data_IF_905419586377
#
_entry.id   IF_905419586377
#
_cell.length_a   1.000
_cell.length_b   1.000
_cell.length_c   1.000
_cell.angle_alpha   90.00
_cell.angle_beta   90.00
_cell.angle_gamma   90.00
#
_symmetry.space_group_name_H-M   'P 1'
#
loop_
_entity.id
_entity.type
_entity.pdbx_description
1 polymer ?
#
# COMPACT_ATOMS: atom_id res chain seq x y z
N UNK A 1 -73.39 0.43 6.89
CA UNK A 1 -72.81 -0.91 5.86
C UNK A 1 -72.01 -1.04 4.43
N UNK A 2 -70.09 -0.75 5.34
CA UNK A 2 -70.09 -1.67 4.78
C UNK A 2 -69.09 -1.96 3.46
N UNK A 3 -68.42 -1.73 2.63
CA UNK A 3 -67.07 -1.80 2.97
C UNK A 3 -66.28 -0.91 2.25
N UNK A 4 -64.79 -1.15 2.93
CA UNK A 4 -63.54 -0.02 2.14
C UNK A 4 -63.01 -1.40 1.37
N UNK A 5 -62.45 -0.76 0.23
CA UNK A 5 -61.28 -1.27 -1.08
C UNK A 5 -60.39 -0.32 -1.19
N UNK A 6 -59.49 0.31 -0.03
CA UNK A 6 -58.15 1.28 -0.40
C UNK A 6 -57.21 0.59 -0.84
N UNK A 7 -56.73 0.46 -1.98
CA UNK A 7 -55.80 -0.37 -2.40
C UNK A 7 -54.79 0.73 -2.74
N UNK A 8 -53.71 0.43 -1.47
CA UNK A 8 -52.39 1.28 -1.06
C UNK A 8 -51.25 0.76 -2.51
N UNK A 9 -51.19 1.76 -3.24
CA UNK A 9 -49.84 1.31 -3.99
C UNK A 9 -49.00 2.19 -3.26
N UNK A 10 -48.48 1.20 -1.97
CA UNK A 10 -47.24 1.02 -1.20
C UNK A 10 -46.06 0.70 -2.14
N UNK A 11 -45.17 1.80 -2.28
CA UNK A 11 -43.53 1.71 -3.22
C UNK A 11 -43.11 0.55 -1.99
N UNK A 12 -42.64 -0.97 -2.69
CA UNK A 12 -42.34 -1.79 -1.82
C UNK A 12 -40.70 -1.63 -2.78
N UNK A 13 -39.96 0.13 -2.20
CA UNK A 13 -38.78 -0.53 -2.50
C UNK A 13 -38.21 -1.35 -1.55
N UNK A 14 -38.08 -2.50 -1.56
CA UNK A 14 -37.30 -3.84 -1.22
C UNK A 14 -36.24 -3.51 -1.43
N UNK A 15 -34.63 -3.75 -0.42
CA UNK A 15 -33.58 -3.66 -0.31
C UNK A 15 -33.20 -3.86 -1.61
N UNK A 16 -32.50 -3.28 -2.51
CA UNK A 16 -30.98 -3.72 -3.36
C UNK A 16 -30.06 -4.11 -2.40
N UNK A 17 -30.05 -5.11 -2.25
CA UNK A 17 -28.83 -5.17 -1.14
C UNK A 17 -27.38 -5.03 -1.93
N UNK A 18 -26.73 -4.26 -0.81
CA UNK A 18 -25.09 -3.91 -0.85
C UNK A 18 -24.35 -4.89 -1.59
N UNK A 19 -23.44 -5.12 -2.40
CA UNK A 19 -22.72 -6.32 -2.70
C UNK A 19 -21.94 -6.87 -1.07
N UNK A 20 -21.81 -7.47 0.12
CA UNK A 20 -21.52 -7.79 0.80
C UNK A 20 -19.93 -7.59 0.39
N UNK A 21 -19.04 -6.52 0.63
CA UNK A 21 -17.70 -6.26 1.39
C UNK A 21 -17.32 -7.03 2.90
N UNK A 22 -18.04 -7.65 3.22
CA UNK A 22 -17.42 -8.16 4.90
C UNK A 22 -16.76 -9.41 4.37
N UNK A 23 -14.96 -7.84 4.76
CA UNK A 23 -13.81 -8.69 4.84
C UNK A 23 -14.27 -10.00 5.85
N UNK A 24 -14.15 -11.17 5.90
CA UNK A 24 -13.40 -12.40 6.44
C UNK A 24 -12.98 -11.94 7.83
N UNK A 25 -13.01 -11.04 8.58
CA UNK A 25 -12.24 -11.02 10.24
C UNK A 25 -12.91 -12.26 10.78
N UNK A 26 -11.62 -12.68 11.23
CA UNK A 26 -11.59 -13.75 12.44
C UNK A 26 -11.75 -13.39 14.01
N UNK A 27 -12.41 -13.45 14.92
CA UNK A 27 -12.38 -13.00 15.79
C UNK A 27 -11.81 -13.61 16.76
N UNK A 28 -10.85 -13.57 16.96
CA UNK A 28 -10.35 -14.63 18.18
C UNK A 28 -10.37 -14.15 19.95
N UNK A 29 -10.94 -14.83 20.56
CA UNK A 29 -11.70 -14.51 21.71
C UNK A 29 -10.86 -14.29 22.93
N UNK A 30 -9.85 -13.45 23.57
CA UNK A 30 -9.42 -13.47 24.63
C UNK A 30 -9.57 -14.17 25.52
N UNK A 31 -8.86 -15.13 26.05
CA UNK A 31 -9.17 -15.93 27.22
C UNK A 31 -8.60 -15.23 28.42
N UNK A 32 -9.15 -14.37 29.00
CA UNK A 32 -8.88 -13.62 30.33
C UNK A 32 -8.86 -14.72 31.31
N UNK A 33 -8.08 -15.03 32.08
CA UNK A 33 -7.91 -15.79 32.98
C UNK A 33 -8.46 -15.41 34.56
N UNK A 34 -9.58 -15.84 34.72
CA UNK A 34 -10.65 -15.64 35.60
C UNK A 34 -10.41 -15.71 37.52
N UNK A 35 -8.71 -15.29 37.10
CA UNK A 35 -8.64 -15.54 38.60
C UNK A 35 -8.19 -14.23 39.49
N UNK A 36 -8.18 -13.02 38.80
CA UNK A 36 -8.46 -11.27 39.65
C UNK A 36 -9.44 -10.70 39.50
N UNK A 37 -10.75 -11.39 39.19
CA UNK A 37 -11.77 -10.78 39.60
C UNK A 37 -12.64 -10.79 40.95
N UNK A 38 -12.09 -12.11 41.37
CA UNK A 38 -12.76 -12.49 42.86
C UNK A 38 -12.59 -11.61 44.46
N UNK A 39 -11.75 -10.60 44.18
CA UNK A 39 -11.60 -9.68 45.69
C UNK A 39 -12.08 -8.43 45.66
N UNK A 40 -13.21 -7.67 44.73
CA UNK A 40 -13.78 -6.84 45.04
C UNK A 40 -15.15 -6.22 44.85
N UNK A 41 -15.79 -7.45 44.67
CA UNK A 41 -17.40 -7.76 44.17
C UNK A 41 -18.02 -7.70 45.45
N UNK A 42 -17.56 -7.33 46.49
CA UNK A 42 -18.38 -7.18 48.04
C UNK A 42 -18.82 -5.90 48.33
N UNK A 43 -20.11 -5.16 48.21
CA UNK A 43 -20.74 -4.17 48.11
C UNK A 43 -21.13 -3.15 47.50
N UNK A 44 -21.84 -3.33 46.33
CA UNK A 44 -23.29 -2.21 45.55
C UNK A 44 -24.27 -3.20 45.31
N UNK A 45 -25.08 -3.04 45.91
CA UNK A 45 -26.72 -3.14 45.07
C UNK A 45 -27.38 -2.40 44.23
N UNK A 46 -27.94 -3.20 43.21
CA UNK A 46 -28.81 -2.52 42.66
C UNK A 46 -28.28 -1.33 41.36
N UNK A 47 -28.60 -2.18 40.07
CA UNK A 47 -28.68 -1.13 39.06
C UNK A 47 -28.29 -2.35 37.62
N UNK A 48 -29.64 -2.49 37.14
CA UNK A 48 -29.86 -2.84 35.47
C UNK A 48 -28.74 -2.05 34.58
N UNK A 49 -27.90 -2.28 34.45
CA UNK A 49 -27.17 -2.18 33.37
C UNK A 49 -26.54 -3.05 32.42
N UNK A 50 -27.01 -2.96 31.02
CA UNK A 50 -26.13 -4.07 30.17
C UNK A 50 -24.46 -3.72 30.58
N UNK A 51 -23.78 -4.46 31.42
CA UNK A 51 -21.85 -4.12 30.85
C UNK A 51 -21.81 -4.77 29.79
N UNK A 52 -22.01 -4.04 28.38
CA UNK A 52 -21.10 -4.62 27.57
C UNK A 52 -19.61 -5.26 27.63
N UNK A 53 -19.41 -7.11 27.57
CA UNK A 53 -18.03 -6.76 28.17
C UNK A 53 -17.09 -6.56 26.96
N UNK A 54 -16.51 -5.12 26.28
CA UNK A 54 -15.71 -4.96 25.57
C UNK A 54 -14.59 -6.05 25.37
N UNK A 55 -15.22 -7.45 24.66
CA UNK A 55 -14.44 -8.52 24.00
C UNK A 55 -13.45 -7.75 23.23
N UNK A 56 -11.98 -7.40 24.13
CA UNK A 56 -10.35 -7.13 23.48
C UNK A 56 -10.82 -7.88 21.73
N UNK A 57 -10.83 -8.02 20.91
CA UNK A 57 -10.98 -8.52 19.87
C UNK A 57 -9.50 -8.57 18.62
N UNK A 58 -8.94 -9.45 18.79
CA UNK A 58 -7.26 -9.64 18.11
C UNK A 58 -7.81 -9.93 17.03
N UNK A 59 -7.92 -9.22 15.57
CA UNK A 59 -7.84 -9.30 14.29
C UNK A 59 -7.07 -10.03 13.84
N UNK A 60 -6.93 -11.21 13.39
CA UNK A 60 -5.97 -12.00 12.54
C UNK A 60 -6.32 -10.86 10.79
N UNK A 61 -5.22 -10.53 10.58
CA UNK A 61 -5.18 -10.40 9.23
C UNK A 61 -4.91 -11.32 8.28
N UNK A 62 -6.04 -11.65 7.29
CA UNK A 62 -6.20 -12.40 6.23
C UNK A 62 -5.87 -11.92 5.48
N UNK A 63 -4.58 -12.50 4.49
CA UNK A 63 -3.76 -12.01 3.53
C UNK A 63 -5.27 -12.16 2.27
N UNK A 64 -5.48 -11.21 1.88
CA UNK A 64 -6.48 -11.10 0.66
C UNK A 64 -5.78 -12.19 -0.75
N UNK A 65 -6.39 -13.14 -1.51
CA UNK A 65 -6.24 -13.80 -2.71
C UNK A 65 -5.34 -13.25 -3.27
N UNK A 66 -5.52 -12.15 -3.60
CA UNK A 66 -4.64 -10.89 -4.36
C UNK A 66 -2.91 -11.25 -3.86
N UNK A 67 -2.70 -11.02 -2.54
CA UNK A 67 -1.65 -10.87 -2.14
C UNK A 67 -0.72 -11.83 -1.74
N UNK A 68 -1.69 -13.01 -1.42
CA UNK A 68 -0.93 -14.70 -1.95
C UNK A 68 -0.49 -14.95 -3.39
N UNK A 69 -1.26 -14.64 -4.61
CA UNK A 69 -0.91 -14.95 -5.62
C UNK A 69 0.38 -13.69 -6.51
N UNK A 70 0.24 -12.54 -5.73
CA UNK A 70 1.49 -11.99 -5.65
C UNK A 70 2.57 -12.42 -5.14
N UNK A 71 2.90 -13.18 -3.93
CA UNK A 71 3.99 -13.55 -3.58
C UNK A 71 4.37 -14.64 -4.19
N UNK A 72 3.52 -15.57 -4.61
CA UNK A 72 3.68 -17.24 -5.38
C UNK A 72 4.49 -16.69 -6.57
N UNK A 73 4.30 -15.88 -7.41
CA UNK A 73 4.12 -15.04 -8.51
C UNK A 73 5.96 -15.00 -8.48
N UNK A 74 5.95 -13.88 -7.69
CA UNK A 74 7.69 -13.29 -7.49
C UNK A 74 8.34 -14.48 -7.22
N UNK A 75 8.18 -15.56 -6.24
CA UNK A 75 9.17 -16.88 -6.20
C UNK A 75 9.61 -17.87 -6.83
N UNK A 76 8.33 -18.09 -7.62
CA UNK A 76 8.47 -18.65 -8.88
C UNK A 76 9.40 -17.85 -10.19
N UNK A 77 9.15 -16.56 -10.15
CA UNK A 77 10.06 -15.79 -11.08
C UNK A 77 11.66 -16.00 -11.04
N UNK A 78 11.56 -15.96 -9.36
CA UNK A 78 13.01 -15.82 -8.53
C UNK A 78 13.96 -17.32 -8.44
N UNK A 79 12.93 -18.21 -8.23
CA UNK A 79 13.77 -19.40 -8.83
C UNK A 79 14.08 -20.10 -9.78
N UNK A 80 12.98 -19.34 -11.05
CA UNK A 80 12.99 -19.78 -12.49
C UNK A 80 14.33 -19.22 -13.18
N UNK A 81 14.47 -17.92 -12.56
CA UNK A 81 15.15 -17.01 -12.99
C UNK A 81 17.04 -17.39 -12.28
N UNK A 82 16.98 -18.11 -11.34
CA UNK A 82 18.35 -18.23 -10.35
C UNK A 82 18.64 -20.11 -11.36
N UNK A 83 17.76 -20.71 -11.80
CA UNK A 83 17.91 -22.15 -12.90
C UNK A 83 18.56 -21.31 -13.88
N UNK A 84 18.18 -20.76 -14.71
CA UNK A 84 18.20 -20.16 -15.82
C UNK A 84 19.88 -19.21 -15.79
N UNK A 85 20.18 -18.51 -15.04
CA UNK A 85 21.34 -17.91 -14.88
C UNK A 85 22.71 -18.94 -14.60
N UNK A 86 22.02 -20.36 -14.20
CA UNK A 86 23.13 -21.27 -13.93
C UNK A 86 23.27 -22.64 -15.00
N UNK A 87 22.64 -22.21 -15.81
CA UNK A 87 22.52 -23.00 -16.97
C UNK A 87 23.90 -22.55 -17.77
N UNK A 88 24.71 -24.13 -18.30
CA UNK A 88 25.72 -24.18 -19.27
C UNK A 88 25.47 -23.49 -20.82
N UNK A 89 24.34 -22.56 -20.75
CA UNK A 89 24.34 -21.62 -22.23
C UNK A 89 25.27 -20.25 -22.76
N UNK A 90 25.29 -20.04 -23.49
CA UNK A 90 26.31 -18.64 -24.06
C UNK A 90 25.36 -17.42 -23.35
N UNK A 91 23.85 -17.14 -23.74
CA UNK A 91 22.76 -16.52 -23.70
C UNK A 91 23.11 -16.10 -21.40
N UNK A 92 22.84 -17.60 -21.10
CA UNK A 92 22.64 -17.19 -19.55
C UNK A 92 24.25 -16.92 -19.28
N UNK A 93 25.17 -17.54 -19.52
CA UNK A 93 26.61 -16.65 -19.25
C UNK A 93 26.52 -15.09 -19.39
N UNK A 94 26.22 -14.76 -20.24
CA UNK A 94 26.27 -13.31 -20.59
C UNK A 94 24.89 -12.72 -19.64
N UNK A 95 24.02 -13.35 -19.10
CA UNK A 95 22.94 -12.38 -18.76
C UNK A 95 23.38 -12.21 -17.05
N UNK A 96 24.25 -13.67 -16.53
CA UNK A 96 24.89 -13.75 -15.34
C UNK A 96 25.81 -12.68 -15.14
N UNK A 97 26.58 -12.65 -16.32
CA UNK A 97 27.72 -11.44 -16.35
C UNK A 97 27.39 -10.10 -15.88
N UNK A 98 25.95 -9.65 -16.85
CA UNK A 98 24.91 -8.30 -16.88
C UNK A 98 24.38 -7.99 -15.40
N UNK A 99 24.14 -9.21 -15.02
CA UNK A 99 23.33 -9.01 -13.52
C UNK A 99 24.59 -9.46 -12.39
N UNK A 100 25.41 -9.97 -12.43
CA UNK A 100 26.47 -9.37 -11.48
C UNK A 100 27.41 -8.31 -11.51
N UNK A 101 27.06 -7.79 -12.76
CA UNK A 101 27.56 -6.45 -13.22
C UNK A 101 27.10 -5.24 -12.66
N UNK A 102 25.52 -5.78 -12.51
CA UNK A 102 24.73 -4.52 -11.88
C UNK A 102 24.22 -4.81 -10.38
N UNK A 103 24.89 -6.00 -10.11
CA UNK A 103 25.01 -5.91 -8.43
C UNK A 103 25.78 -5.08 -8.30
N UNK A 104 27.23 -5.43 -8.23
CA UNK A 104 28.16 -4.61 -8.39
C UNK A 104 28.36 -2.87 -8.51
N UNK A 105 27.30 -2.22 -9.49
CA UNK A 105 27.20 -1.26 -9.61
C UNK A 105 25.62 -0.78 -8.93
N UNK A 106 24.92 -1.31 -8.43
CA UNK A 106 24.19 -1.08 -7.27
C UNK A 106 24.77 -1.21 -5.70
N UNK A 107 25.68 -2.08 -5.19
CA UNK A 107 26.38 -1.73 -3.86
C UNK A 107 27.56 -0.59 -4.11
N UNK A 108 27.92 -0.49 -5.34
CA UNK A 108 28.95 0.76 -5.04
C UNK A 108 27.68 2.48 -5.18
N UNK A 109 26.66 2.44 -5.40
CA UNK A 109 25.37 3.31 -5.11
C UNK A 109 25.40 3.84 -3.83
N UNK A 110 25.43 2.73 -2.97
CA UNK A 110 25.58 2.78 -1.40
C UNK A 110 27.04 4.10 -1.10
N UNK A 111 27.64 3.80 -1.95
CA UNK A 111 28.44 4.98 -1.49
C UNK A 111 28.85 6.54 -2.08
N UNK A 112 27.83 6.61 -2.90
CA UNK A 112 27.69 7.97 -3.45
C UNK A 112 26.96 8.79 -2.70
N UNK A 113 27.75 10.21 -2.14
CA UNK A 113 26.71 10.96 -1.62
C UNK A 113 25.81 11.42 -2.10
N UNK A 114 25.51 11.89 -3.47
CA UNK A 114 24.34 11.70 -4.56
C UNK A 114 23.47 11.35 -4.52
N UNK A 115 23.32 9.90 -4.01
CA UNK A 115 21.75 8.96 -4.12
C UNK A 115 21.37 9.58 -2.56
N UNK A 116 21.89 9.44 -1.63
CA UNK A 116 21.33 10.38 -0.41
C UNK A 116 21.05 11.39 -0.22
N UNK A 117 22.10 12.14 -0.68
CA UNK A 117 21.12 13.97 -1.15
C UNK A 117 20.11 14.18 -1.85
N UNK A 118 19.41 13.12 -2.89
CA UNK A 118 18.75 13.08 -4.10
C UNK A 118 17.49 12.81 -3.54
N UNK A 119 17.82 11.30 -2.56
CA UNK A 119 16.45 10.86 -1.59
C UNK A 119 16.02 11.63 -0.41
N UNK A 120 17.08 11.95 -0.18
CA UNK A 120 16.18 12.97 0.87
C UNK A 120 15.67 14.42 0.42
N UNK A 121 16.20 15.19 -0.36
CA UNK A 121 15.18 15.83 -0.75
C UNK A 121 14.23 15.54 -1.45
N UNK A 122 13.91 14.67 -2.31
CA UNK A 122 12.75 14.11 -3.65
C UNK A 122 11.57 13.34 -1.83
N UNK A 123 12.36 13.17 -1.07
CA UNK A 123 11.26 12.81 0.60
C UNK A 123 11.11 13.88 0.71
N UNK A 124 11.57 15.65 0.94
CA UNK A 124 11.35 16.43 1.96
C UNK A 124 10.16 16.98 0.71
N UNK A 125 10.50 17.18 -0.70
CA UNK A 125 9.38 17.38 -1.64
C UNK A 125 8.18 16.80 -1.23
N UNK A 126 8.24 15.30 -1.63
CA UNK A 126 6.60 14.59 -1.71
C UNK A 126 6.17 15.26 -0.16
N UNK A 127 6.61 15.49 0.92
CA UNK A 127 6.46 15.49 2.11
C UNK A 127 5.34 16.79 1.87
N UNK A 128 6.32 18.36 1.42
CA UNK A 128 5.35 19.42 0.91
C UNK A 128 4.26 19.12 0.23
N UNK A 129 4.68 18.01 -1.05
CA UNK A 129 3.51 17.96 -2.13
C UNK A 129 2.90 17.26 -1.06
N UNK A 130 2.34 16.22 -0.12
CA UNK A 130 1.34 15.79 0.37
C UNK A 130 0.71 16.34 0.98
N UNK A 131 1.09 17.25 2.16
CA UNK A 131 0.25 18.61 3.17
C UNK A 131 -0.25 18.85 2.46
N UNK A 132 0.16 19.68 1.11
CA UNK A 132 -0.96 21.02 0.53
C UNK A 132 -1.59 20.09 -0.83
N UNK A 133 -1.15 19.11 -0.99
CA UNK A 133 -2.66 17.96 -1.38
C UNK A 133 -3.73 17.27 -0.18
N UNK A 134 -3.19 17.09 0.92
CA UNK A 134 -4.15 16.66 2.37
C UNK A 134 -5.07 18.18 2.41
N UNK A 135 -4.79 19.21 2.28
CA UNK A 135 -5.66 20.42 2.57
C UNK A 135 -6.58 20.50 1.52
N UNK A 136 -6.06 20.53 -0.23
CA UNK A 136 -6.51 20.23 -1.03
C UNK A 136 -7.76 19.38 -1.17
N UNK A 137 -7.70 18.13 -1.22
CA UNK A 137 -8.51 16.96 -0.97
C UNK A 137 -9.55 17.21 0.12
N UNK A 138 -9.14 18.12 1.21
CA UNK A 138 -10.20 18.11 2.46
C UNK A 138 -11.37 18.86 2.22
N UNK A 139 -10.85 19.88 1.46
CA UNK A 139 -11.78 21.19 0.80
C UNK A 139 -12.55 20.64 -0.79
N UNK A 140 -12.38 19.90 -1.40
CA UNK A 140 -13.14 19.21 -2.17
C UNK A 140 -13.70 18.16 -2.16
N UNK A 141 -13.27 17.72 -1.21
CA UNK A 141 -13.92 15.80 -1.20
C UNK A 141 -13.58 15.75 0.26
N UNK A 142 -14.30 16.24 1.47
CA UNK A 142 -13.67 16.28 2.40
C UNK A 142 -14.24 14.54 3.27
N UNK A 143 -15.14 13.51 2.26
CA UNK A 143 -15.33 12.45 2.70
C UNK A 143 -14.37 11.40 1.61
N UNK A 144 -13.31 11.82 1.26
CA UNK A 144 -12.09 11.24 0.25
C UNK A 144 -11.67 9.97 1.19
N UNK A 145 -12.26 8.48 0.87
CA UNK A 145 -11.53 7.23 1.42
C UNK A 145 -10.31 7.29 0.69
N UNK A 146 -9.21 7.08 1.82
CA UNK A 146 -7.94 6.58 0.88
C UNK A 146 -7.96 4.92 1.32
N UNK A 147 -8.12 4.40 0.15
CA UNK A 147 -7.79 2.87 0.48
C UNK A 147 -6.61 2.23 1.02
N UNK A 148 -5.30 3.09 0.42
CA UNK A 148 -4.07 2.04 0.36
C UNK A 148 -4.10 2.56 1.94
N UNK A 149 -4.15 3.55 2.63
CA UNK A 149 -4.04 4.13 3.71
C UNK A 149 -4.75 3.16 4.77
N UNK A 150 -5.97 2.65 4.39
CA UNK A 150 -7.11 1.75 5.02
C UNK A 150 -6.12 0.41 5.43
N UNK A 151 -6.02 0.05 4.20
CA UNK A 151 -4.99 -1.40 4.00
C UNK A 151 -3.97 -1.99 4.48
N UNK A 152 -2.98 -0.37 4.73
CA UNK A 152 -1.82 -0.24 5.61
C UNK A 152 -2.11 -0.23 7.18
N UNK A 153 -2.59 0.40 7.56
CA UNK A 153 -3.74 0.20 8.45
C UNK A 153 -3.91 -1.42 9.16
N UNK A 154 -5.18 -2.23 8.56
CA UNK A 154 -5.33 -2.84 8.86
C UNK A 154 -3.75 -3.98 8.20
N UNK A 155 -3.20 -3.60 7.74
CA UNK A 155 -1.88 -4.50 7.86
C UNK A 155 -1.24 -4.36 8.96
N UNK A 156 -1.04 -3.38 9.34
CA UNK A 156 0.30 -2.64 10.44
C UNK A 156 -0.52 -3.05 12.02
N UNK A 157 -1.71 -3.15 12.06
CA UNK A 157 -2.78 -3.67 13.04
C UNK A 157 -2.25 -4.79 13.50
N UNK A 158 -2.38 -5.70 12.39
CA UNK A 158 -2.22 -7.19 12.45
C UNK A 158 -0.66 -7.77 12.73
N UNK A 159 0.77 -6.77 12.16
CA UNK A 159 1.72 -7.05 12.41
C UNK A 159 2.61 -5.81 11.65
N UNK A 160 2.78 -4.65 13.03
CA UNK A 160 3.37 -4.06 12.33
C UNK A 160 5.33 -4.60 11.54
N UNK A 161 5.60 -5.25 11.75
CA UNK A 161 6.91 -5.93 11.12
C UNK A 161 6.75 -5.98 10.34
N UNK A 162 5.75 -6.85 9.85
CA UNK A 162 5.18 -7.47 8.56
C UNK A 162 4.69 -5.87 7.47
N UNK A 163 4.02 -4.92 8.19
CA UNK A 163 4.14 -3.81 7.43
C UNK A 163 4.63 -3.50 7.19
N UNK A 164 6.04 -3.07 8.14
CA UNK A 164 7.65 -2.05 7.93
C UNK A 164 8.13 -3.24 6.76
N UNK A 165 8.35 -4.73 6.60
CA UNK A 165 9.37 -5.38 5.73
C UNK A 165 8.83 -5.44 4.72
N UNK A 166 7.26 -5.24 4.30
CA UNK A 166 6.31 -5.89 2.97
C UNK A 166 5.82 -4.35 2.35
N UNK A 167 5.50 -3.49 3.17
CA UNK A 167 5.13 -2.14 2.54
C UNK A 167 6.03 -1.00 2.85
N UNK A 168 6.86 -1.13 3.71
CA UNK A 168 7.81 0.35 3.71
C UNK A 168 9.26 -0.24 2.62
N UNK A 169 9.62 -1.51 2.74
CA UNK A 169 10.65 -2.20 1.88
C UNK A 169 10.52 -2.82 0.83
N UNK A 170 10.18 -3.65 0.55
CA UNK A 170 9.72 -4.68 -0.47
C UNK A 170 8.91 -4.38 -1.75
N UNK A 171 7.66 -3.35 -1.16
CA UNK A 171 6.65 -3.13 -2.40
C UNK A 171 7.78 -1.49 -3.41
N UNK A 172 8.63 -0.71 -2.25
CA UNK A 172 9.21 0.15 -3.04
C UNK A 172 10.47 -0.48 -3.66
N UNK A 173 10.91 -1.38 -3.57
CA UNK A 173 12.06 -2.10 -4.23
C UNK A 173 11.38 -2.15 -5.42
N UNK A 174 10.37 -2.80 -5.42
CA UNK A 174 9.86 -3.93 -6.55
C UNK A 174 9.13 -2.98 -7.49
N UNK A 175 8.22 -1.94 -6.61
CA UNK A 175 7.77 -0.91 -7.90
C UNK A 175 9.26 0.21 -8.58
N UNK A 176 10.46 0.57 -8.09
CA UNK A 176 11.60 0.98 -8.60
C UNK A 176 11.87 0.26 -9.49
N UNK A 177 12.20 -0.95 -9.36
CA UNK A 177 12.85 -2.43 -10.15
C UNK A 177 11.77 -1.65 -11.78
N UNK A 178 10.54 -2.02 -11.49
CA UNK A 178 9.60 -2.47 -12.16
C UNK A 178 9.12 -1.01 -13.08
N UNK A 179 8.78 0.43 -12.46
CA UNK A 179 8.77 1.63 -12.86
C UNK A 179 9.83 2.34 -13.59
N UNK A 180 11.08 2.24 -12.73
CA UNK A 180 12.43 3.27 -13.33
C UNK A 180 13.07 2.33 -13.91
N UNK A 181 13.59 1.05 -13.74
CA UNK A 181 14.87 0.47 -13.93
C UNK A 181 14.20 -0.23 -15.63
N UNK A 182 12.94 -1.31 -15.29
CA UNK A 182 12.18 -1.69 -16.54
C UNK A 182 11.41 -0.17 -17.17
N UNK A 183 10.49 -0.18 -16.44
CA UNK A 183 9.14 0.86 -17.88
C UNK A 183 10.23 2.44 -18.16
N UNK A 184 10.65 2.87 -17.38
CA UNK A 184 11.16 3.81 -17.49
C UNK A 184 12.61 3.87 -18.30
N UNK A 185 13.83 2.84 -18.10
CA UNK A 185 14.39 2.51 -19.01
C UNK A 185 14.01 1.93 -20.09
N UNK A 186 13.38 1.20 -20.69
CA UNK A 186 12.68 0.79 -21.94
C UNK A 186 12.10 2.24 -22.75
N UNK A 187 11.71 2.86 -22.34
CA UNK A 187 10.94 4.10 -22.64
C UNK A 187 12.27 5.05 -23.19
N UNK A 188 13.02 5.34 -21.58
CA UNK A 188 14.03 6.02 -22.27
C UNK A 188 15.04 6.37 -23.35
N UNK A 189 15.09 4.97 -24.65
CA UNK A 189 15.93 5.01 -25.14
C UNK A 189 15.16 5.34 -26.42
N UNK A 190 13.68 5.75 -26.63
CA UNK A 190 13.02 6.07 -27.77
C UNK A 190 12.90 7.91 -27.29
N UNK A 191 12.49 7.93 -26.19
CA UNK A 191 11.89 9.06 -25.53
C UNK A 191 12.22 9.73 -23.93
N UNK A 192 13.45 10.73 -23.43
CA UNK A 192 13.59 10.86 -22.33
C UNK A 192 11.80 10.88 -21.98
N UNK A 193 11.17 12.04 -22.49
CA UNK A 193 10.13 12.74 -22.13
C UNK A 193 9.01 11.55 -22.31
N UNK A 194 8.87 10.55 -22.97
CA UNK A 194 7.64 9.71 -22.98
C UNK A 194 7.95 8.66 -21.88
N UNK A 195 9.36 8.68 -21.20
CA UNK A 195 10.07 7.67 -20.12
C UNK A 195 8.96 8.24 -18.93
N UNK A 196 9.13 9.57 -18.56
CA UNK A 196 8.84 10.76 -17.07
C UNK A 196 7.06 10.11 -17.13
N UNK A 197 6.47 10.80 -18.70
CA UNK A 197 5.17 10.91 -18.87
C UNK A 197 4.45 9.14 -18.52
N UNK A 198 5.08 8.11 -19.23
CA UNK A 198 4.20 6.84 -18.96
C UNK A 198 4.75 6.42 -17.71
N UNK A 199 6.11 6.23 -17.29
CA UNK A 199 6.15 5.70 -15.98
C UNK A 199 5.68 5.91 -14.56
N UNK A 200 5.29 7.67 -14.98
CA UNK A 200 4.46 8.12 -13.76
C UNK A 200 3.41 8.19 -13.55
N UNK A 201 2.82 7.27 -14.85
CA UNK A 201 1.27 7.48 -15.32
C UNK A 201 0.52 6.49 -15.03
N UNK A 202 1.68 5.57 -15.17
CA UNK A 202 1.34 3.72 -15.22
C UNK A 202 1.63 3.58 -13.88
N UNK A 203 2.60 4.07 -12.97
CA UNK A 203 2.81 4.02 -11.36
C UNK A 203 2.00 4.80 -10.77
N UNK A 204 1.20 6.12 -10.90
CA UNK A 204 0.23 6.58 -10.45
C UNK A 204 -1.16 5.22 -10.58
N UNK A 205 -1.36 5.19 -11.51
CA UNK A 205 -2.49 4.29 -11.73
C UNK A 205 -2.19 2.77 -11.40
N UNK A 206 -1.47 2.52 -11.42
CA UNK A 206 -1.02 1.55 -10.52
C UNK A 206 -1.54 1.60 -9.05
N UNK A 207 -1.73 2.76 -8.12
CA UNK A 207 -1.70 3.07 -7.16
C UNK A 207 -3.85 2.66 -7.09
N UNK A 208 -4.20 2.41 -7.94
CA UNK A 208 -5.79 2.17 -7.98
C UNK A 208 -5.80 0.86 -8.32
N UNK A 209 -5.22 -0.37 -8.58
CA UNK A 209 -5.17 -1.37 -8.69
C UNK A 209 -5.16 -1.66 -10.67
N UNK A 210 -5.05 -0.88 -10.97
CA UNK A 210 -5.13 -0.41 -12.53
C UNK A 210 -6.42 -0.59 -13.02
N UNK A 211 -7.52 -0.44 -12.01
CA UNK A 211 -9.24 -0.24 -12.06
C UNK A 211 -9.57 0.94 -12.20
N UNK A 212 -10.65 1.05 -13.23
CA UNK A 212 -10.80 2.43 -13.07
C UNK A 212 -11.78 2.90 -12.70
N UNK A 213 -12.81 1.88 -11.98
CA UNK A 213 -13.59 2.25 -10.75
C UNK A 213 -12.76 2.65 -9.84
N UNK A 214 -12.01 2.18 -9.43
CA UNK A 214 -11.11 2.96 -7.77
C UNK A 214 -10.36 4.22 -8.35
N UNK A 215 -10.41 4.31 -9.38
CA UNK A 215 -9.37 5.23 -9.99
C UNK A 215 -10.51 6.42 -9.98
N UNK A 216 -11.82 6.58 -10.43
CA UNK A 216 -12.93 7.29 -10.48
C UNK A 216 -13.28 7.78 -8.93
N UNK A 217 -13.43 6.81 -7.88
CA UNK A 217 -13.76 6.89 -6.42
C UNK A 217 -13.13 8.22 -5.83
N UNK A 218 -11.31 7.63 -5.59
CA UNK A 218 -10.50 8.15 -5.72
C UNK A 218 -9.50 9.26 -6.35
N UNK A 219 -10.25 9.60 -7.29
CA UNK A 219 -9.54 10.10 -8.70
C UNK A 219 -8.55 11.86 -7.88
N UNK A 220 -9.26 12.48 -6.44
CA UNK A 220 -8.22 13.23 -5.75
C UNK A 220 -7.16 13.17 -5.68
N UNK A 221 -6.44 11.90 -5.50
CA UNK A 221 -5.11 11.31 -5.44
C UNK A 221 -4.59 11.14 -6.43
N UNK A 222 -4.99 11.14 -7.59
CA UNK A 222 -4.19 10.87 -8.80
C UNK A 222 -3.15 11.85 -8.65
N UNK A 223 -3.52 13.17 -8.89
CA UNK A 223 -2.28 14.13 -9.06
C UNK A 223 -1.07 13.72 -8.07
N UNK A 224 -1.17 13.63 -6.64
CA UNK A 224 -0.71 13.19 -5.49
C UNK A 224 0.51 11.89 -6.52
N UNK A 225 0.01 11.15 -6.55
CA UNK A 225 0.96 9.59 -7.18
C UNK A 225 1.25 9.58 -8.56
N UNK A 226 0.71 10.36 -9.65
CA UNK A 226 1.61 11.32 -10.62
C UNK A 226 2.65 11.87 -10.17
N UNK A 227 2.76 12.93 -9.09
CA UNK A 227 3.75 13.66 -8.60
C UNK A 227 4.92 13.27 -8.16
N UNK A 228 4.61 11.71 -7.04
CA UNK A 228 5.45 10.96 -6.67
C UNK A 228 6.08 10.52 -7.54
N UNK A 229 5.64 9.98 -8.67
CA UNK A 229 6.07 8.89 -10.11
C UNK A 229 6.93 9.93 -10.83
N UNK A 230 6.74 11.23 -11.05
CA UNK A 230 7.71 11.96 -11.41
C UNK A 230 8.43 12.43 -10.99
N UNK A 231 8.79 12.16 -9.48
CA UNK A 231 9.31 12.68 -8.66
C UNK A 231 10.76 11.40 -8.67
N UNK A 232 10.67 10.29 -8.46
CA UNK A 232 11.05 9.21 -8.45
C UNK A 232 11.75 9.48 -9.47
N UNK A 233 11.02 8.99 -10.69
CA UNK A 233 11.75 9.18 -12.48
C UNK A 233 12.33 10.36 -12.13
N UNK A 234 13.08 11.25 -11.44
CA UNK A 234 13.67 12.35 -11.78
C UNK A 234 14.84 11.87 -11.53
N UNK A 235 14.67 11.39 -9.82
CA UNK A 235 15.88 11.02 -8.86
C UNK A 235 16.77 9.93 -9.52
N UNK A 236 15.82 8.74 -10.19
CA UNK A 236 16.91 7.65 -10.60
C UNK A 236 17.47 8.53 -11.96
N UNK A 237 16.79 9.27 -12.94
CA UNK A 237 17.48 10.03 -13.71
C UNK A 237 18.62 10.70 -13.76
N UNK A 238 18.20 11.55 -13.09
CA UNK A 238 19.19 12.52 -12.50
C UNK A 238 20.44 11.57 -11.39
N UNK A 239 20.16 11.20 -11.13
CA UNK A 239 21.31 10.26 -9.96
C UNK A 239 22.11 9.21 -11.10
N UNK A 240 21.33 8.47 -11.77
CA UNK A 240 21.72 7.12 -13.12
C UNK A 240 21.51 6.02 -11.65
N UNK A 241 20.97 5.93 -10.96
CA UNK A 241 21.20 5.45 -9.35
C UNK A 241 20.22 5.16 -9.32
N UNK A 242 19.79 3.68 -8.79
CA UNK A 242 18.14 2.97 -8.67
C UNK A 242 18.04 3.34 -7.46
N UNK A 243 18.94 2.93 -6.83
CA UNK A 243 19.05 2.99 -5.04
C UNK A 243 18.59 4.63 -4.69
N UNK A 244 18.74 5.43 -5.25
CA UNK A 244 18.47 7.04 -4.62
C UNK A 244 17.18 7.37 -4.65
N UNK A 245 16.40 6.59 -5.49
CA UNK A 245 14.67 6.40 -5.93
C UNK A 245 13.93 5.38 -4.86
N UNK A 246 14.70 4.47 -4.45
CA UNK A 246 14.30 3.26 -3.86
C UNK A 246 14.57 3.78 -2.52
N UNK A 247 15.46 4.57 -2.04
CA UNK A 247 15.55 5.22 -0.73
C UNK A 247 14.19 6.02 -0.68
N UNK A 248 14.00 6.94 -1.14
CA UNK A 248 13.30 8.52 -1.84
C UNK A 248 11.87 7.59 -1.06
N UNK A 249 11.40 6.63 -1.90
CA UNK A 249 9.88 5.71 -1.67
C UNK A 249 9.97 4.82 -0.37
N UNK A 250 10.92 4.39 -0.09
CA UNK A 250 11.30 3.84 1.42
C UNK A 250 11.20 4.56 2.34
N UNK A 251 11.81 5.94 2.35
CA UNK A 251 11.51 6.91 3.35
C UNK A 251 9.97 7.42 3.40
N UNK A 252 9.19 7.53 2.13
CA UNK A 252 7.91 8.11 2.26
C UNK A 252 7.54 6.87 2.69
N UNK A 253 7.35 5.55 2.56
CA UNK A 253 6.39 4.37 2.90
C UNK A 253 6.50 3.79 4.59
N UNK A 254 8.16 4.15 4.96
CA UNK A 254 8.27 3.85 5.95
C UNK A 254 7.54 5.01 7.35
N UNK A 255 6.87 6.52 6.49
CA UNK A 255 6.51 7.47 7.58
C UNK A 255 5.19 6.94 6.95
N UNK A 256 4.51 6.13 6.81
CA UNK A 256 3.23 6.08 6.16
C UNK A 256 3.03 4.92 7.23
N UNK A 257 4.23 3.77 7.33
CA UNK A 257 4.08 2.63 8.48
C UNK A 257 3.55 3.18 9.59
N UNK A 258 5.00 4.33 9.76
CA UNK A 258 4.96 4.69 11.30
C UNK A 258 3.34 5.40 12.08
N UNK A 259 3.26 6.81 10.71
CA UNK A 259 2.03 7.19 11.32
C UNK A 259 0.27 6.44 11.36
N UNK A 260 0.62 5.29 10.60
CA UNK A 260 -0.18 3.78 10.58
C UNK A 260 -0.03 3.14 12.12
N UNK A 261 0.90 3.20 12.31
CA UNK A 261 1.37 2.00 13.57
C UNK A 261 0.89 3.71 15.13
N UNK A 262 0.84 4.84 14.89
CA UNK A 262 0.33 5.87 15.84
C UNK A 262 -0.86 5.91 16.09
N UNK A 263 -1.82 5.62 14.85
CA UNK A 263 -3.13 6.06 14.81
C UNK A 263 -3.36 7.22 14.04
N UNK A 264 -2.42 7.93 13.36
CA UNK A 264 -2.44 8.97 12.60
C UNK A 264 -2.33 8.92 10.96
N UNK A 265 -2.49 8.10 10.42
CA UNK A 265 -2.78 7.74 8.94
C UNK A 265 -4.29 7.96 8.62
N UNK A 266 -4.73 9.19 8.31
CA UNK A 266 -5.96 9.28 7.70
C UNK A 266 -6.02 8.76 6.31
#
# INVERSE_FOLDING_TARGET
>A
MTNNDDNDYKLATDNVAQPDQEIKKRPIKKQIDNEEINEKNENVEGGEGEEEEESEYEYEFVPTTGFYVVIGTILLAIIGFIIFINLDYPMSKKVKGMFISSLIDFKNQFFMKKVYIAAILAFIFIQVATAISSEIVERINPDAVNSNNRDLNDFSNSSMVGAFIVAALCFPIGEELFFRKFLFGIINHFSKILAYLISSFVFAFYHFEFDFTKLKEEFTRFPLYLLSGFTFAYVYDYTGCILASIIAHFLNNTKAVILSFLGELK
#
